data_IF_652457466162
#
_entry.id   IF_652457466162
#
_cell.length_a   1.000
_cell.length_b   1.000
_cell.length_c   1.000
_cell.angle_alpha   90.00
_cell.angle_beta   90.00
_cell.angle_gamma   90.00
#
_symmetry.space_group_name_H-M   'P 1'
#
loop_
_entity.id
_entity.type
_entity.pdbx_description
1 polymer ?
#
# COMPACT_ATOMS: atom_id res chain seq x y z
N UNK A 1 57.10 -5.12 75.22
CA UNK A 1 56.34 -3.83 75.76
C UNK A 1 55.57 -3.16 74.57
N UNK A 2 54.47 -3.87 74.24
CA UNK A 2 54.01 -3.14 73.29
C UNK A 2 52.26 -2.85 73.29
N UNK A 3 52.10 -1.95 73.26
CA UNK A 3 50.44 -1.41 73.46
C UNK A 3 49.82 -1.81 72.00
N UNK A 4 48.53 -2.35 72.34
CA UNK A 4 47.39 -2.52 71.53
C UNK A 4 46.83 -1.29 70.68
N UNK A 5 46.69 -1.14 69.52
CA UNK A 5 45.82 0.01 68.89
C UNK A 5 44.44 -0.11 68.87
N UNK A 6 43.67 0.35 69.52
CA UNK A 6 42.25 0.19 68.83
C UNK A 6 41.76 0.87 67.62
N UNK A 7 41.00 -0.30 66.70
CA UNK A 7 40.80 0.06 65.87
C UNK A 7 38.90 0.42 65.55
N UNK A 8 38.84 1.93 65.79
CA UNK A 8 37.18 2.06 65.71
C UNK A 8 36.79 1.85 64.39
N UNK A 9 35.45 0.81 64.31
CA UNK A 9 34.72 0.38 63.06
C UNK A 9 33.86 1.40 63.34
N UNK A 10 33.37 2.25 61.75
CA UNK A 10 32.33 3.09 61.25
C UNK A 10 31.66 2.16 60.74
N UNK A 11 30.24 2.53 61.54
CA UNK A 11 29.60 1.85 60.77
C UNK A 11 28.71 2.95 59.99
N UNK A 12 28.78 2.93 58.25
CA UNK A 12 27.90 3.49 57.18
C UNK A 12 26.41 3.04 57.11
N UNK A 13 25.28 3.26 57.70
CA UNK A 13 24.02 2.81 57.49
C UNK A 13 23.79 3.91 55.87
N UNK A 14 23.57 2.89 55.21
CA UNK A 14 23.31 3.41 53.66
C UNK A 14 21.77 3.18 53.87
N UNK A 15 21.25 4.66 53.53
CA UNK A 15 19.66 4.59 53.78
C UNK A 15 19.33 4.45 52.36
N UNK A 16 18.71 3.73 51.97
CA UNK A 16 18.29 3.49 50.38
C UNK A 16 17.25 4.74 50.37
N UNK A 17 17.22 5.30 50.02
CA UNK A 17 16.18 6.53 49.15
C UNK A 17 15.26 5.53 48.02
N UNK A 18 14.04 5.39 48.21
CA UNK A 18 13.35 4.49 47.00
C UNK A 18 13.67 5.36 45.62
N UNK A 19 14.20 5.30 44.20
CA UNK A 19 14.03 6.09 43.29
C UNK A 19 12.22 5.88 42.39
N UNK A 20 10.95 6.28 42.84
CA UNK A 20 9.99 6.26 42.32
C UNK A 20 10.34 7.22 41.00
N UNK A 21 10.80 6.38 40.16
CA UNK A 21 10.83 6.88 38.58
C UNK A 21 9.61 7.16 38.38
N UNK A 22 9.18 8.16 38.11
CA UNK A 22 8.44 9.60 37.67
C UNK A 22 7.86 9.01 35.86
N UNK A 23 7.22 7.97 36.16
CA UNK A 23 7.32 7.51 34.09
C UNK A 23 6.06 8.57 34.05
N UNK A 24 7.00 10.00 33.30
CA UNK A 24 6.29 10.83 32.64
C UNK A 24 5.67 10.23 31.26
N UNK A 25 4.50 9.89 31.57
CA UNK A 25 3.39 9.65 30.14
C UNK A 25 3.84 11.27 28.79
N UNK A 26 4.49 10.98 28.00
CA UNK A 26 4.01 11.49 27.03
C UNK A 26 2.97 11.63 26.44
N UNK A 27 2.75 13.04 26.48
CA UNK A 27 1.40 13.44 25.80
C UNK A 27 1.22 12.85 24.62
N UNK A 28 -0.50 11.55 24.69
CA UNK A 28 -0.39 11.16 23.65
C UNK A 28 -0.55 12.62 22.38
N UNK A 29 0.03 12.55 20.94
CA UNK A 29 -0.40 13.42 20.06
C UNK A 29 -1.62 13.68 19.86
N UNK A 30 -2.37 14.89 20.43
CA UNK A 30 -3.77 15.07 20.28
C UNK A 30 -4.05 14.76 18.75
N UNK A 31 -4.57 13.93 18.73
CA UNK A 31 -5.57 13.65 17.53
C UNK A 31 -6.32 15.14 17.38
N UNK A 32 -5.73 15.62 15.97
CA UNK A 32 -6.29 17.35 15.79
C UNK A 32 -7.88 17.28 15.59
N UNK A 33 -8.38 17.96 16.02
CA UNK A 33 -10.13 17.35 16.41
C UNK A 33 -10.96 17.55 14.89
N UNK A 34 -11.10 16.43 14.62
CA UNK A 34 -11.86 15.74 13.43
C UNK A 34 -13.25 17.01 13.41
N UNK A 35 -13.08 17.81 12.21
CA UNK A 35 -13.71 19.07 12.03
C UNK A 35 -15.01 18.16 11.20
N UNK A 36 -16.58 18.58 11.90
CA UNK A 36 -17.77 18.12 11.99
C UNK A 36 -18.20 17.76 10.62
N UNK A 37 -18.05 16.16 10.61
CA UNK A 37 -18.89 15.62 9.20
C UNK A 37 -17.82 15.05 8.48
N UNK A 38 -16.30 14.84 9.55
CA UNK A 38 -15.36 14.19 8.62
C UNK A 38 -15.99 12.24 8.76
N UNK A 39 -15.09 11.32 7.86
CA UNK A 39 -15.59 10.76 8.35
C UNK A 39 -14.85 9.66 9.32
N UNK A 40 -15.17 9.01 10.04
CA UNK A 40 -14.43 8.01 11.42
C UNK A 40 -14.78 6.53 11.12
N UNK A 41 -13.88 5.80 11.29
CA UNK A 41 -13.37 4.34 11.59
C UNK A 41 -13.06 3.76 12.63
N UNK A 42 -13.52 2.46 12.87
CA UNK A 42 -13.60 1.86 13.82
C UNK A 42 -13.16 -0.07 13.19
N UNK A 43 -11.98 -0.30 13.43
CA UNK A 43 -10.95 -1.81 12.79
C UNK A 43 -12.26 -3.03 13.34
N UNK A 44 -12.36 -3.52 12.92
CA UNK A 44 -13.13 -4.84 12.49
C UNK A 44 -12.47 -5.90 13.01
N UNK A 45 -12.06 -6.54 14.21
CA UNK A 45 -10.38 -7.14 15.11
C UNK A 45 -11.06 -8.14 13.84
N UNK A 46 -11.83 -8.81 13.75
CA UNK A 46 -12.42 -10.34 13.25
C UNK A 46 -12.24 -10.09 11.81
N UNK A 47 -11.52 -9.32 11.12
CA UNK A 47 -11.84 -9.17 9.54
C UNK A 47 -10.73 -9.54 8.84
N UNK A 48 -9.82 -10.28 8.33
CA UNK A 48 -11.18 -11.60 7.68
C UNK A 48 -10.89 -12.74 8.54
N UNK A 49 -11.61 -13.47 8.44
CA UNK A 49 -11.97 -14.89 8.96
C UNK A 49 -10.82 -15.61 8.84
N UNK A 50 -10.91 -17.12 9.98
CA UNK A 50 -9.14 -17.59 9.91
C UNK A 50 -9.66 -18.49 8.46
N UNK A 51 -8.62 -18.70 7.64
CA UNK A 51 -8.48 -19.33 6.69
C UNK A 51 -8.42 -20.75 6.24
N UNK A 52 -8.48 -21.59 5.34
CA UNK A 52 -9.34 -22.68 5.80
C UNK A 52 -7.53 -23.33 5.31
N UNK A 53 -7.24 -25.02 5.70
CA UNK A 53 -6.26 -25.77 5.61
C UNK A 53 -4.52 -25.39 5.59
N UNK A 54 -5.11 -24.19 7.40
CA UNK A 54 -3.82 -23.96 7.67
C UNK A 54 -2.92 -23.17 7.22
N UNK A 55 -3.92 -22.17 6.16
CA UNK A 55 -3.25 -21.02 5.05
C UNK A 55 -2.67 -20.45 5.95
N UNK A 56 -1.82 -19.35 5.89
CA UNK A 56 -1.08 -18.07 6.38
C UNK A 56 -0.66 -17.38 4.81
N UNK A 57 -0.74 -16.14 5.41
CA UNK A 57 -0.35 -14.96 4.31
C UNK A 57 0.99 -14.48 4.51
N UNK A 58 1.83 -14.19 3.36
CA UNK A 58 2.82 -13.04 3.26
C UNK A 58 2.38 -11.95 3.26
N UNK A 59 3.76 -10.99 3.24
CA UNK A 59 3.39 -9.91 2.95
C UNK A 59 1.86 -9.49 1.66
N UNK A 60 0.75 -8.86 2.33
CA UNK A 60 -0.26 -8.13 1.62
C UNK A 60 -0.19 -7.32 1.11
N UNK A 61 0.49 -7.17 -0.61
CA UNK A 61 1.07 -6.20 -1.73
C UNK A 61 0.01 -5.63 -1.70
N UNK A 62 -1.11 -5.68 -1.99
CA UNK A 62 -2.48 -4.89 -3.11
C UNK A 62 -3.86 -5.72 -2.38
N UNK A 63 -4.70 -4.58 -2.31
CA UNK A 63 -6.29 -4.75 -2.04
C UNK A 63 -6.74 -3.93 -3.27
N UNK A 64 -8.01 -4.82 -3.47
CA UNK A 64 -9.30 -4.06 -4.35
C UNK A 64 -10.41 -4.70 -3.94
N UNK A 65 -11.40 -3.19 -4.03
CA UNK A 65 -12.90 -3.51 -3.85
C UNK A 65 -13.46 -3.97 -5.41
N UNK A 66 -14.32 -5.08 -5.88
CA UNK A 66 -15.18 -5.07 -6.95
C UNK A 66 -16.43 -4.55 -6.93
N UNK A 67 -17.11 -4.27 -8.09
CA UNK A 67 -18.61 -3.85 -8.06
C UNK A 67 -19.74 -4.31 -6.65
N UNK A 68 -19.37 -5.72 -6.48
CA UNK A 68 -19.92 -6.09 -5.77
C UNK A 68 -19.89 -6.25 -4.26
N UNK A 69 -18.40 -5.51 -3.85
CA UNK A 69 -18.13 -5.53 -2.60
C UNK A 69 -17.52 -6.40 -2.21
N UNK A 70 -17.04 -7.13 -3.18
CA UNK A 70 -15.68 -8.51 -2.33
C UNK A 70 -14.61 -7.92 -2.37
N UNK A 71 -13.75 -8.03 -1.14
CA UNK A 71 -12.42 -7.98 -1.47
C UNK A 71 -11.39 -8.60 -1.41
N UNK A 72 -10.54 -8.39 -3.09
CA UNK A 72 -9.58 -9.12 -3.33
C UNK A 72 -8.10 -8.57 -2.77
N UNK A 73 -7.56 -9.40 -2.51
CA UNK A 73 -6.24 -9.19 -2.30
C UNK A 73 -4.99 -10.15 -2.95
N UNK A 74 -3.91 -9.90 -2.92
CA UNK A 74 -2.59 -10.25 -3.47
C UNK A 74 -1.34 -9.94 -2.26
N UNK A 75 -1.26 -11.03 -2.15
CA UNK A 75 -0.11 -11.26 -1.08
C UNK A 75 1.17 -12.14 -1.56
N UNK A 76 2.14 -11.95 -1.05
CA UNK A 76 3.73 -12.49 -1.46
C UNK A 76 3.45 -13.76 -0.91
N UNK A 77 3.59 -15.41 -1.15
CA UNK A 77 3.80 -16.38 -0.65
C UNK A 77 5.18 -16.59 -0.26
N UNK A 78 5.97 -16.07 -1.39
CA UNK A 78 7.16 -16.20 -1.06
C UNK A 78 8.49 -15.50 0.18
N UNK A 79 7.61 -14.58 0.77
CA UNK A 79 7.90 -13.62 1.84
C UNK A 79 7.60 -14.38 3.33
N UNK A 80 7.62 -15.80 2.85
CA UNK A 80 7.13 -16.74 4.38
C UNK A 80 8.41 -17.26 4.29
N UNK A 81 9.11 -17.50 5.44
CA UNK A 81 10.25 -18.50 6.19
C UNK A 81 10.12 -19.61 6.38
N UNK A 82 11.03 -20.61 6.69
CA UNK A 82 10.31 -22.12 6.61
C UNK A 82 9.89 -22.39 7.84
N UNK A 83 9.83 -21.53 9.08
CA UNK A 83 8.93 -22.21 10.74
C UNK A 83 7.44 -21.68 10.09
N UNK A 84 7.21 -20.27 9.36
CA UNK A 84 5.71 -20.38 9.07
C UNK A 84 5.37 -21.04 8.13
N UNK A 85 6.03 -22.16 7.07
CA UNK A 85 5.43 -22.93 5.96
C UNK A 85 5.90 -24.46 6.38
N UNK A 86 6.39 -24.66 7.60
CA UNK A 86 6.55 -26.34 7.71
C UNK A 86 6.23 -27.45 7.59
N UNK A 87 4.69 -27.56 7.55
CA UNK A 87 4.40 -28.17 6.47
C UNK A 87 4.39 -28.40 5.08
N UNK A 88 5.25 -27.68 4.32
CA UNK A 88 5.62 -27.28 3.28
C UNK A 88 6.48 -28.16 2.66
N UNK A 89 7.61 -27.78 4.06
CA UNK A 89 8.64 -28.05 3.81
C UNK A 89 9.05 -30.25 3.52
N UNK A 90 10.28 -30.31 2.88
CA UNK A 90 10.91 -31.77 2.69
C UNK A 90 11.48 -32.53 3.45
N UNK A 91 11.66 -33.11 4.15
CA UNK A 91 10.82 -33.69 4.90
C UNK A 91 9.95 -32.55 5.58
N UNK A 92 8.40 -32.65 6.17
CA UNK A 92 7.54 -31.95 6.64
C UNK A 92 8.37 -31.48 7.82
N UNK A 93 8.54 -30.30 8.57
CA UNK A 93 9.22 -30.21 10.08
C UNK A 93 7.84 -29.92 11.36
N UNK A 94 6.82 -29.59 10.36
CA UNK A 94 5.19 -29.49 11.27
C UNK A 94 4.06 -30.03 10.25
N UNK A 95 3.23 -29.84 11.13
CA UNK A 95 1.80 -30.02 10.67
C UNK A 95 1.29 -28.82 9.98
N UNK A 96 1.38 -27.54 10.56
CA UNK A 96 1.66 -26.50 10.16
C UNK A 96 2.71 -25.80 9.71
N UNK A 97 2.27 -24.79 8.76
CA UNK A 97 1.43 -24.05 8.21
C UNK A 97 1.71 -24.11 6.63
N UNK A 98 0.16 -23.35 5.90
CA UNK A 98 0.75 -23.89 4.27
C UNK A 98 0.64 -22.19 3.79
N UNK A 99 1.49 -21.27 2.64
CA UNK A 99 1.21 -20.07 1.95
C UNK A 99 -0.02 -20.35 1.48
N UNK A 100 -1.12 -19.48 1.34
CA UNK A 100 -2.10 -19.09 0.76
C UNK A 100 -1.79 -19.06 -0.86
N UNK A 101 -2.31 -19.22 -1.23
CA UNK A 101 -2.91 -19.02 -2.93
C UNK A 101 -2.47 -17.57 -2.80
N UNK A 102 -1.31 -16.54 -4.43
CA UNK A 102 -1.54 -15.37 -4.36
C UNK A 102 -2.31 -14.19 -4.03
N UNK A 103 -3.42 -14.72 -4.94
CA UNK A 103 -5.01 -14.32 -4.90
C UNK A 103 -5.81 -14.19 -4.13
N UNK A 104 -6.58 -14.06 -3.19
CA UNK A 104 -7.74 -14.80 -2.25
C UNK A 104 -8.86 -13.43 -2.46
N UNK A 105 -9.82 -14.12 -2.32
CA UNK A 105 -11.32 -13.03 -2.75
C UNK A 105 -11.86 -13.61 -1.58
N UNK A 106 -12.57 -12.53 -0.49
CA UNK A 106 -13.65 -12.33 0.19
C UNK A 106 -14.64 -11.59 0.14
N UNK A 107 -15.82 -12.38 0.89
CA UNK A 107 -16.79 -11.76 0.76
C UNK A 107 -16.72 -10.23 2.26
N UNK A 108 -17.90 -9.35 2.37
CA UNK A 108 -18.11 -8.09 3.02
C UNK A 108 -17.76 -8.25 4.93
N UNK A 109 -17.78 -10.06 4.89
CA UNK A 109 -18.29 -10.17 6.14
C UNK A 109 -16.69 -11.22 6.90
N UNK A 110 -15.85 -10.95 5.50
CA UNK A 110 -14.23 -12.16 5.64
C UNK A 110 -14.09 -13.34 5.58
N UNK A 111 -15.34 -14.13 4.71
CA UNK A 111 -15.31 -15.23 4.87
C UNK A 111 -14.67 -15.31 3.08
N UNK A 112 -13.19 -16.12 3.06
CA UNK A 112 -12.55 -16.72 2.11
C UNK A 112 -14.03 -17.26 0.90
N UNK A 113 -14.02 -16.39 -0.29
CA UNK A 113 -14.66 -16.98 -1.51
C UNK A 113 -13.80 -17.93 -2.39
N UNK A 114 -12.51 -17.40 -2.65
CA UNK A 114 -11.99 -17.83 -4.06
C UNK A 114 -10.54 -17.78 -3.03
N UNK A 115 -9.48 -18.60 -3.72
CA UNK A 115 -8.19 -18.07 -3.94
C UNK A 115 -7.51 -19.50 -4.74
N UNK A 116 -6.74 -18.20 -5.64
CA UNK A 116 -5.71 -18.92 -7.26
C UNK A 116 -4.42 -17.92 -7.34
N UNK A 117 -3.86 -18.39 -8.30
CA UNK A 117 -2.51 -17.62 -9.03
C UNK A 117 -1.16 -18.30 -8.77
N UNK A 118 -0.24 -17.82 -8.96
CA UNK A 118 1.05 -18.77 -8.75
C UNK A 118 1.66 -18.59 -10.38
N UNK A 119 2.84 -19.67 -10.58
CA UNK A 119 2.95 -19.76 -11.92
C UNK A 119 2.10 -20.73 -12.97
N UNK A 120 2.15 -20.81 -14.00
CA UNK A 120 1.04 -21.23 -15.06
C UNK A 120 1.57 -21.34 -16.40
N UNK A 121 0.62 -21.97 -17.51
CA UNK A 121 0.87 -21.97 -18.77
C UNK A 121 0.47 -20.47 -19.59
N UNK A 122 1.56 -19.96 -20.42
CA UNK A 122 1.07 -18.87 -21.39
C UNK A 122 1.35 -17.42 -20.29
N UNK A 123 1.82 -17.53 -19.45
CA UNK A 123 1.66 -16.33 -19.25
C UNK A 123 3.26 -16.59 -18.10
N UNK A 124 4.01 -15.26 -17.52
CA UNK A 124 4.60 -15.15 -16.59
C UNK A 124 4.41 -14.13 -15.29
N UNK A 125 3.90 -15.46 -14.47
CA UNK A 125 3.72 -14.76 -12.74
C UNK A 125 4.65 -13.67 -12.32
N UNK A 126 4.40 -13.06 -11.69
CA UNK A 126 5.32 -12.06 -11.42
C UNK A 126 6.32 -12.68 -9.64
N UNK A 127 7.64 -12.05 -10.22
CA UNK A 127 8.27 -12.66 -9.04
C UNK A 127 7.99 -12.51 -7.38
N UNK A 128 7.44 -11.12 -7.31
CA UNK A 128 7.27 -10.13 -6.46
C UNK A 128 5.92 -9.56 -6.81
N UNK A 129 4.52 -9.96 -6.17
CA UNK A 129 3.25 -9.57 -6.25
C UNK A 129 3.19 -8.27 -6.03
N UNK A 130 2.47 -7.15 -6.63
CA UNK A 130 2.21 -5.98 -5.82
C UNK A 130 1.10 -5.18 -5.86
N UNK A 131 0.74 -4.64 -7.34
CA UNK A 131 -0.63 -4.67 -7.30
C UNK A 131 -1.67 -5.27 -7.74
N UNK A 132 -2.72 -5.08 -7.29
CA UNK A 132 -4.15 -5.46 -8.16
C UNK A 132 -5.71 -4.65 -7.93
N UNK A 133 -6.03 -4.93 -9.23
CA UNK A 133 -6.96 -4.07 -9.44
C UNK A 133 -8.40 -5.20 -9.89
N UNK A 134 -9.05 -4.92 -9.82
CA UNK A 134 -10.78 -5.51 -10.71
C UNK A 134 -11.59 -4.51 -11.37
N UNK A 135 -11.99 -5.19 -12.24
CA UNK A 135 -12.30 -4.28 -13.46
C UNK A 135 -13.74 -4.91 -13.22
N UNK A 136 -14.71 -3.70 -13.93
CA UNK A 136 -16.03 -4.01 -14.38
C UNK A 136 -16.86 -5.32 -14.88
N UNK A 137 -16.11 -5.94 -15.47
CA UNK A 137 -16.67 -7.39 -15.94
C UNK A 137 -15.95 -8.22 -14.55
N UNK A 138 -15.30 -7.91 -13.84
CA UNK A 138 -14.91 -9.16 -12.70
C UNK A 138 -13.79 -9.52 -12.70
N UNK A 139 -12.99 -9.01 -13.90
CA UNK A 139 -11.51 -9.88 -14.28
C UNK A 139 -10.67 -8.68 -12.97
N UNK A 140 -9.29 -10.09 -12.86
CA UNK A 140 -8.40 -9.45 -11.50
C UNK A 140 -7.16 -9.13 -12.79
N UNK A 141 -6.61 -7.67 -12.57
CA UNK A 141 -5.42 -7.61 -13.29
C UNK A 141 -4.39 -7.38 -11.64
N UNK A 142 -2.91 -8.15 -12.36
CA UNK A 142 -1.75 -8.38 -11.43
C UNK A 142 -0.94 -7.76 -11.66
N UNK A 143 0.10 -7.02 -11.04
CA UNK A 143 1.07 -6.89 -11.58
C UNK A 143 1.99 -7.12 -10.19
N UNK A 144 3.74 -6.94 -10.58
CA UNK A 144 4.96 -7.13 -9.96
C UNK A 144 5.83 -5.85 -9.58
N UNK A 145 6.78 -6.33 -8.80
CA UNK A 145 7.48 -5.17 -8.60
C UNK A 145 9.13 -5.50 -8.61
N UNK A 146 9.09 -7.08 -8.45
CA UNK A 146 10.37 -7.22 -8.60
C UNK A 146 11.31 -6.83 -9.45
N UNK A 147 12.79 -7.04 -9.89
CA UNK A 147 13.67 -6.48 -11.32
C UNK A 147 12.94 -6.96 -12.06
N UNK A 148 12.63 -8.36 -12.64
CA UNK A 148 12.36 -9.30 -13.54
C UNK A 148 10.72 -8.48 -14.33
N UNK A 149 9.92 -7.94 -12.88
CA UNK A 149 8.58 -7.83 -13.49
C UNK A 149 8.15 -6.78 -14.24
N UNK A 150 7.87 -6.93 -15.27
CA UNK A 150 7.71 -5.54 -16.26
C UNK A 150 6.09 -5.96 -16.82
N UNK A 151 5.55 -6.94 -16.19
CA UNK A 151 4.19 -7.32 -17.20
C UNK A 151 3.28 -6.92 -16.11
N UNK A 152 1.78 -6.54 -16.45
CA UNK A 152 0.58 -6.98 -15.99
C UNK A 152 0.07 -8.21 -16.43
N UNK A 153 -1.03 -8.91 -15.88
CA UNK A 153 -1.32 -9.66 -16.19
C UNK A 153 -2.76 -9.76 -16.28
N UNK A 154 -3.91 -10.22 -16.51
CA UNK A 154 -5.27 -10.59 -16.51
C UNK A 154 -6.00 -11.77 -16.44
N UNK A 155 -6.83 -12.06 -15.69
CA UNK A 155 -7.53 -13.06 -15.43
C UNK A 155 -9.17 -12.90 -15.22
N UNK A 156 -9.82 -14.03 -15.14
CA UNK A 156 -10.83 -13.92 -14.85
C UNK A 156 -11.29 -14.31 -13.68
N UNK A 157 -12.10 -13.65 -13.03
CA UNK A 157 -12.30 -14.29 -11.40
C UNK A 157 -12.33 -15.52 -10.88
N UNK A 158 -11.78 -16.21 -11.74
CA UNK A 158 -12.10 -17.93 -11.32
C UNK A 158 -10.15 -18.39 -11.68
N UNK A 159 -9.72 -17.00 -12.22
CA UNK A 159 -8.52 -17.38 -12.49
C UNK A 159 -7.88 -17.89 -14.14
N UNK A 160 -8.62 -17.94 -14.73
CA UNK A 160 -8.42 -18.37 -15.85
C UNK A 160 -7.52 -17.64 -16.63
N UNK A 161 -6.25 -17.44 -17.25
CA UNK A 161 -5.90 -16.51 -18.02
C UNK A 161 -6.51 -15.81 -19.07
N UNK A 162 -6.10 -15.02 -19.35
CA UNK A 162 -6.69 -13.80 -20.25
C UNK A 162 -6.09 -13.01 -21.31
N UNK A 163 -4.80 -12.17 -20.57
CA UNK A 163 -3.98 -11.50 -21.47
C UNK A 163 -2.84 -11.33 -20.66
N UNK A 164 -1.58 -11.02 -21.24
CA UNK A 164 -0.17 -10.14 -20.48
C UNK A 164 -0.19 -9.16 -21.55
N UNK A 165 0.23 -8.11 -20.95
CA UNK A 165 0.75 -6.64 -21.45
C UNK A 165 1.75 -6.54 -20.93
N UNK A 166 3.02 -6.08 -21.68
CA UNK A 166 4.27 -6.44 -21.12
C UNK A 166 5.35 -7.73 -21.36
N UNK A 167 6.33 -7.79 -20.75
CA UNK A 167 7.12 -9.09 -20.67
C UNK A 167 8.27 -8.80 -19.73
N UNK A 168 8.58 -10.11 -19.00
CA UNK A 168 9.50 -10.05 -18.10
C UNK A 168 10.53 -9.62 -18.78
N UNK A 169 11.83 -9.41 -17.53
CA UNK A 169 13.07 -9.14 -17.87
C UNK A 169 13.09 -7.94 -18.51
N UNK A 170 12.34 -7.34 -19.50
CA UNK A 170 13.18 -5.62 -20.29
C UNK A 170 11.96 -5.40 -20.52
N UNK A 171 12.28 -3.83 -19.82
CA UNK A 171 11.93 -2.45 -19.42
C UNK A 171 12.20 -1.07 -20.42
N UNK A 172 12.99 -1.08 -21.10
CA UNK A 172 13.22 0.04 -22.36
C UNK A 172 12.82 1.43 -21.75
N UNK A 173 13.00 1.51 -20.75
CA UNK A 173 13.19 2.91 -20.10
C UNK A 173 11.20 3.63 -20.00
N UNK A 174 11.53 4.74 -19.03
CA UNK A 174 10.08 5.56 -18.91
C UNK A 174 9.58 6.44 -20.37
N UNK A 175 10.40 6.49 -21.38
CA UNK A 175 9.67 6.95 -22.52
C UNK A 175 9.32 5.36 -23.72
N UNK A 176 9.38 4.27 -23.12
CA UNK A 176 8.97 3.04 -24.28
C UNK A 176 7.32 3.11 -24.20
N UNK A 177 7.11 2.35 -25.51
CA UNK A 177 5.49 2.80 -26.17
C UNK A 177 5.23 1.41 -25.83
N UNK A 178 5.97 0.64 -25.90
CA UNK A 178 5.63 -1.06 -25.79
C UNK A 178 5.76 -1.94 -24.55
N UNK A 179 7.02 -1.11 -23.97
CA UNK A 179 7.21 -1.85 -22.36
C UNK A 179 6.93 -1.16 -21.28
N UNK A 180 7.02 -1.83 -20.20
CA UNK A 180 6.77 -1.54 -18.80
C UNK A 180 7.75 -1.32 -17.74
N UNK A 181 7.57 -0.63 -16.87
CA UNK A 181 8.82 -0.66 -16.02
C UNK A 181 8.69 -0.90 -14.34
N UNK A 182 8.11 -2.41 -14.01
CA UNK A 182 7.99 -2.83 -12.58
C UNK A 182 6.72 -1.62 -12.35
N UNK A 183 5.58 -2.25 -13.11
CA UNK A 183 4.23 -1.58 -12.51
C UNK A 183 3.56 -1.68 -11.10
N UNK A 184 3.33 -0.34 -10.90
CA UNK A 184 3.19 -0.29 -8.91
C UNK A 184 1.82 -0.86 -9.09
N UNK A 185 0.56 -0.09 -9.81
CA UNK A 185 -0.89 0.15 -9.63
C UNK A 185 -1.47 0.55 -10.92
N UNK A 186 -2.55 -0.11 -10.92
CA UNK A 186 -3.28 -0.22 -12.28
C UNK A 186 -4.62 0.12 -11.80
N UNK A 187 -5.19 1.35 -13.14
CA UNK A 187 -6.59 1.47 -12.80
C UNK A 187 -7.33 1.46 -14.50
N UNK A 188 -8.92 1.14 -14.36
CA UNK A 188 -9.70 1.06 -16.26
C UNK A 188 -10.35 2.75 -16.02
N UNK A 189 -10.42 3.04 -16.76
CA UNK A 189 -12.00 4.00 -16.96
C UNK A 189 -12.71 3.38 -17.53
N UNK A 190 -13.78 3.17 -17.21
CA UNK A 190 -15.13 2.28 -17.09
C UNK A 190 -15.59 3.19 -18.90
N UNK A 191 -15.34 4.39 -18.93
CA UNK A 191 -16.04 4.79 -19.78
C UNK A 191 -15.22 4.83 -21.29
N UNK A 192 -13.64 4.45 -21.14
CA UNK A 192 -13.40 5.21 -22.28
C UNK A 192 -12.57 3.64 -22.89
N UNK A 193 -12.34 2.17 -21.52
CA UNK A 193 -12.01 1.48 -21.64
C UNK A 193 -10.45 1.56 -21.91
N UNK A 194 -9.85 2.82 -21.24
CA UNK A 194 -8.29 3.33 -20.83
C UNK A 194 -7.40 2.81 -19.43
N UNK A 195 -6.64 1.94 -19.67
CA UNK A 195 -5.90 1.49 -18.56
C UNK A 195 -4.62 2.32 -18.06
N UNK A 196 -4.91 2.88 -16.91
CA UNK A 196 -4.17 4.02 -16.67
C UNK A 196 -3.37 2.72 -15.46
N UNK A 197 -1.52 3.41 -15.87
CA UNK A 197 -0.91 2.59 -14.76
C UNK A 197 0.41 3.19 -14.02
N UNK A 198 0.70 3.43 -13.01
CA UNK A 198 1.32 4.09 -12.28
C UNK A 198 2.73 2.65 -12.48
N UNK A 199 3.46 3.48 -13.54
CA UNK A 199 4.57 2.54 -14.01
C UNK A 199 6.26 3.24 -13.39
N UNK A 200 6.38 2.94 -11.86
CA UNK A 200 6.99 3.36 -11.25
C UNK A 200 7.68 2.72 -10.73
N UNK A 201 8.32 1.49 -10.58
CA UNK A 201 9.19 0.73 -9.70
C UNK A 201 10.99 0.95 -10.48
N UNK A 202 10.71 0.95 -11.75
CA UNK A 202 11.77 1.22 -12.93
C UNK A 202 11.65 2.29 -13.64
N UNK A 203 10.54 2.67 -14.05
CA UNK A 203 9.99 3.63 -15.04
C UNK A 203 9.65 5.25 -13.94
N UNK A 204 9.23 6.06 -14.39
CA UNK A 204 8.80 7.38 -13.92
C UNK A 204 7.87 7.61 -14.58
N UNK A 205 6.30 7.20 -14.50
CA UNK A 205 5.69 7.25 -15.32
C UNK A 205 4.00 7.36 -14.67
N UNK A 206 2.84 8.13 -15.50
CA UNK A 206 1.80 7.34 -15.60
C UNK A 206 2.06 6.93 -17.26
N UNK A 207 1.37 5.58 -17.22
CA UNK A 207 1.44 5.12 -18.69
C UNK A 207 -0.12 4.71 -18.91
N UNK A 208 -0.91 5.30 -20.20
CA UNK A 208 -1.99 4.56 -20.56
C UNK A 208 -2.10 4.27 -21.70
N UNK A 209 -2.62 2.67 -21.04
CA UNK A 209 -3.08 1.82 -22.64
C UNK A 209 -4.43 1.61 -23.10
N UNK A 210 -4.61 1.46 -24.55
CA UNK A 210 -5.87 0.42 -24.65
C UNK A 210 -6.50 -0.88 -23.95
N UNK A 211 -6.84 -0.88 -22.84
CA UNK A 211 -7.12 -2.06 -21.88
C UNK A 211 -7.27 -3.81 -22.65
N UNK A 212 -7.74 -3.37 -23.74
CA UNK A 212 -8.34 -4.66 -24.72
C UNK A 212 -7.14 -5.06 -25.42
N UNK A 213 -6.32 -4.19 -25.81
CA UNK A 213 -5.29 -4.52 -26.78
C UNK A 213 -4.23 -4.36 -26.41
N UNK A 214 -3.93 -3.39 -25.17
CA UNK A 214 -2.58 -3.43 -24.86
C UNK A 214 -1.48 -1.96 -25.61
N UNK A 215 -2.25 -1.39 -26.48
CA UNK A 215 -1.81 -0.82 -27.24
C UNK A 215 -1.44 1.00 -26.43
N UNK A 216 -0.29 1.08 -26.76
CA UNK A 216 -0.04 3.08 -26.22
C UNK A 216 -0.82 4.18 -26.57
N UNK A 217 -1.95 4.79 -25.51
CA UNK A 217 -2.41 5.79 -26.35
C UNK A 217 -1.45 7.11 -25.93
N UNK A 218 -0.94 7.04 -24.55
CA UNK A 218 -0.07 8.27 -24.27
C UNK A 218 0.88 8.17 -22.71
N UNK A 219 1.50 8.84 -22.23
CA UNK A 219 2.47 8.29 -20.94
C UNK A 219 2.32 10.41 -20.50
N UNK A 220 2.87 10.64 -19.41
CA UNK A 220 3.55 11.72 -18.73
C UNK A 220 4.36 11.63 -17.55
N UNK A 221 5.08 12.12 -17.36
CA UNK A 221 6.16 12.52 -15.61
C UNK A 221 5.06 13.91 -14.87
N UNK A 222 6.39 13.81 -14.05
CA UNK A 222 5.74 15.11 -12.78
C UNK A 222 4.94 16.33 -13.67
N UNK A 223 4.11 16.57 -13.29
CA UNK A 223 4.08 18.26 -14.08
C UNK A 223 3.20 18.13 -15.23
N UNK A 224 3.08 17.03 -15.77
CA UNK A 224 2.71 16.99 -17.34
C UNK A 224 3.93 16.56 -18.49
N UNK A 225 5.10 16.29 -17.81
CA UNK A 225 6.11 17.30 -18.56
C UNK A 225 6.86 15.64 -19.06
N UNK A 226 7.66 15.30 -20.31
CA UNK A 226 8.52 14.55 -20.38
C UNK A 226 8.85 13.56 -19.33
N UNK A 227 8.60 12.21 -19.33
CA UNK A 227 9.32 11.66 -17.99
C UNK A 227 11.36 11.60 -18.56
N UNK A 228 11.85 11.55 -17.52
CA UNK A 228 13.18 11.01 -17.82
C UNK A 228 13.90 9.93 -16.68
N UNK A 229 14.35 9.45 -17.42
CA UNK A 229 14.99 8.08 -16.87
C UNK A 229 16.70 8.64 -15.87
N UNK A 230 17.31 9.85 -16.17
CA UNK A 230 17.88 10.45 -14.66
C UNK A 230 17.37 10.36 -13.69
N UNK A 231 18.64 9.84 -12.70
CA UNK A 231 18.28 9.41 -10.83
C UNK A 231 18.25 11.43 -10.86
N UNK A 232 16.83 11.37 -10.64
CA UNK A 232 16.60 12.90 -9.63
C UNK A 232 17.25 13.03 -8.19
N UNK A 233 17.70 13.74 -7.81
CA UNK A 233 18.54 13.55 -6.42
C UNK A 233 17.29 13.54 -5.45
N UNK A 234 17.87 12.91 -4.29
CA UNK A 234 17.02 12.22 -3.13
C UNK A 234 16.40 13.79 -2.63
N UNK A 235 15.08 13.53 -2.18
CA UNK A 235 13.54 14.53 -1.57
C UNK A 235 14.50 15.28 -0.48
N UNK A 236 14.31 16.16 -0.19
CA UNK A 236 14.24 16.98 0.67
C UNK A 236 13.60 18.24 1.12
N UNK A 237 13.04 18.42 2.03
CA UNK A 237 11.72 18.92 2.27
C UNK A 237 11.88 20.81 2.48
N UNK A 238 13.29 20.89 2.56
CA UNK A 238 13.93 22.16 2.49
C UNK A 238 13.92 23.02 1.11
N UNK A 239 13.97 21.77 0.02
CA UNK A 239 13.94 22.57 -0.93
C UNK A 239 12.56 22.72 -2.32
N UNK A 240 13.03 23.70 -3.30
CA UNK A 240 11.86 23.31 -3.95
C UNK A 240 11.27 22.20 -4.82
N UNK A 241 10.10 21.71 -4.86
CA UNK A 241 9.36 20.40 -4.93
C UNK A 241 10.22 19.96 -6.51
N UNK A 242 10.99 18.44 -6.91
CA UNK A 242 11.09 17.99 -7.51
C UNK A 242 10.37 17.70 -8.75
N UNK A 243 11.06 18.12 -10.08
CA UNK A 243 9.86 18.43 -11.32
C UNK A 243 9.92 16.88 -12.53
N UNK A 244 10.57 16.44 -11.54
CA UNK A 244 10.50 14.51 -12.01
C UNK A 244 9.49 13.84 -10.51
N UNK A 245 8.54 12.68 -11.40
CA UNK A 245 8.10 12.27 -10.50
C UNK A 245 9.76 11.21 -9.44
N UNK A 246 9.57 11.19 -8.30
CA UNK A 246 10.66 10.04 -7.61
C UNK A 246 9.87 8.36 -7.76
N UNK A 247 11.02 7.53 -7.01
CA UNK A 247 10.33 6.19 -7.54
C UNK A 247 10.20 5.67 -5.92
N UNK A 248 8.76 5.27 -6.20
CA UNK A 248 7.99 4.57 -6.95
C UNK A 248 7.06 6.15 -7.09
N UNK A 249 6.62 5.81 -8.56
CA UNK A 249 5.18 6.02 -8.93
C UNK A 249 4.38 4.93 -8.16
N UNK A 250 3.31 5.34 -7.45
CA UNK A 250 3.10 4.13 -6.58
C UNK A 250 1.63 3.89 -7.01
N UNK A 251 0.58 4.93 -6.92
CA UNK A 251 -0.85 4.72 -6.94
C UNK A 251 -1.20 5.63 -8.73
N UNK A 252 -1.93 5.20 -9.04
CA UNK A 252 -2.82 6.02 -9.65
C UNK A 252 -4.53 5.55 -9.97
N UNK A 253 -5.21 6.56 -9.30
CA UNK A 253 -6.70 6.66 -9.31
C UNK A 253 -7.46 8.01 -10.20
N UNK A 254 -8.56 7.14 -10.46
CA UNK A 254 -9.82 7.40 -11.25
C UNK A 254 -11.20 8.28 -10.29
N UNK A 255 -10.93 10.17 -10.25
CA UNK A 255 -11.95 9.97 -9.71
C UNK A 255 -13.47 10.32 -10.52
N UNK A 256 -14.29 10.27 -10.44
CA UNK A 256 -15.95 10.69 -10.89
C UNK A 256 -16.21 11.66 -11.85
N UNK A 257 -15.24 12.75 -11.45
CA UNK A 257 -15.60 14.06 -12.08
C UNK A 257 -14.33 13.79 -13.25
N UNK A 258 -13.65 12.86 -13.61
CA UNK A 258 -12.68 12.76 -14.48
C UNK A 258 -11.26 13.16 -14.56
N UNK A 259 -10.84 13.29 -13.25
CA UNK A 259 -9.30 13.39 -12.53
C UNK A 259 -8.43 12.06 -12.35
N UNK A 260 -7.28 12.64 -12.68
CA UNK A 260 -6.21 11.30 -12.18
C UNK A 260 -5.27 11.80 -11.10
N UNK A 261 -5.51 10.85 -10.03
CA UNK A 261 -4.67 11.29 -9.05
C UNK A 261 -3.54 10.59 -9.18
N UNK A 262 -2.39 11.26 -8.89
CA UNK A 262 -1.35 9.87 -8.56
C UNK A 262 -0.33 10.07 -7.67
N UNK A 263 -0.03 8.93 -6.76
CA UNK A 263 0.71 8.99 -5.69
C UNK A 263 2.63 9.17 -6.24
N UNK A 264 2.95 10.19 -6.06
CA UNK A 264 4.86 10.34 -6.13
C UNK A 264 4.80 10.05 -4.70
N UNK A 265 5.12 8.88 -4.68
CA UNK A 265 5.26 8.85 -3.32
C UNK A 265 6.68 9.04 -2.18
N UNK A 266 7.74 9.08 -2.80
CA UNK A 266 9.06 9.59 -2.16
C UNK A 266 9.18 10.95 -2.56
N UNK A 267 8.32 11.54 -2.86
CA UNK A 267 8.56 13.05 -3.05
C UNK A 267 7.24 13.45 -2.29
N UNK A 268 6.40 12.83 -1.26
CA UNK A 268 5.80 13.13 -0.20
C UNK A 268 4.36 13.83 -0.81
N UNK A 269 4.12 13.45 -1.95
CA UNK A 269 3.09 14.25 -2.89
C UNK A 269 1.71 13.85 -3.78
N UNK A 270 0.41 14.01 -3.35
CA UNK A 270 -0.54 13.95 -4.70
C UNK A 270 -0.60 14.63 -6.08
N UNK A 271 -0.15 14.50 -7.12
CA UNK A 271 -0.55 14.68 -8.35
C UNK A 271 -1.02 14.88 -9.18
N UNK A 272 -2.50 15.61 -9.42
CA UNK A 272 -3.64 15.51 -10.18
C UNK A 272 -3.52 16.03 -11.49
N UNK A 273 -3.94 15.04 -12.21
CA UNK A 273 -4.20 15.43 -13.81
C UNK A 273 -5.36 15.07 -14.40
N UNK A 274 -5.81 16.31 -15.46
CA UNK A 274 -6.61 15.79 -16.34
C UNK A 274 -6.03 14.30 -17.33
N UNK A 275 -7.05 13.89 -17.44
CA UNK A 275 -6.93 11.57 -18.32
C UNK A 275 -5.88 12.42 -19.33
N UNK A 276 -6.05 13.66 -20.05
CA UNK A 276 -5.09 13.60 -20.91
C UNK A 276 -3.24 14.38 -21.06
N UNK A 277 -2.94 13.68 -19.55
CA UNK A 277 -1.76 13.75 -18.67
C UNK A 277 -1.82 15.63 -18.37
N UNK A 278 -2.23 16.49 -18.55
CA UNK A 278 -2.26 18.31 -18.34
C UNK A 278 -2.56 18.12 -16.94
N UNK A 279 -1.50 18.82 -16.16
CA UNK A 279 -1.15 19.16 -14.48
C UNK A 279 -2.50 19.77 -14.14
N UNK A 280 -3.12 19.85 -13.18
CA UNK A 280 -3.97 20.66 -12.61
C UNK A 280 -3.75 21.06 -11.24
N UNK A 281 -2.99 20.28 -10.46
CA UNK A 281 -3.02 20.68 -9.06
C UNK A 281 -1.85 20.03 -8.01
N UNK A 282 -1.13 20.04 -7.12
CA UNK A 282 -0.93 18.94 -6.02
C UNK A 282 -0.63 18.91 -4.53
N UNK A 283 -0.79 18.12 -3.58
CA UNK A 283 -0.94 18.15 -2.58
C UNK A 283 0.26 17.76 -1.65
N UNK A 284 0.99 18.43 -1.17
CA UNK A 284 1.66 17.75 -0.13
C UNK A 284 1.57 17.25 1.44
N UNK A 285 1.62 15.79 1.40
CA UNK A 285 1.37 15.26 2.44
C UNK A 285 2.41 14.48 3.42
N UNK A 286 2.40 14.94 4.66
CA UNK A 286 3.43 14.79 5.54
C UNK A 286 4.69 14.78 5.27
N UNK A 287 5.13 16.28 4.67
CA UNK A 287 6.35 16.70 3.65
C UNK A 287 7.59 16.36 4.51
N UNK A 288 7.52 16.28 6.01
CA UNK A 288 9.12 15.50 6.30
C UNK A 288 9.07 14.52 6.52
N UNK A 289 8.35 13.41 5.84
CA UNK A 289 8.75 11.87 5.71
C UNK A 289 9.81 11.84 4.52
N UNK A 290 11.20 11.05 5.16
CA UNK A 290 12.02 10.64 4.14
C UNK A 290 12.40 9.63 3.78
N UNK A 291 12.70 9.13 2.60
CA UNK A 291 13.55 7.71 2.37
C UNK A 291 12.08 7.31 1.32
N UNK A 292 11.41 6.48 2.07
CA UNK A 292 9.86 6.32 1.48
C UNK A 292 9.25 6.74 1.27
N UNK A 293 9.04 7.91 1.70
CA UNK A 293 8.13 8.58 1.40
C UNK A 293 6.44 8.60 2.73
N UNK A 294 5.48 9.46 1.86
CA UNK A 294 4.22 8.96 2.88
C UNK A 294 3.06 8.82 2.21
N UNK A 295 3.14 8.71 0.96
CA UNK A 295 2.04 8.74 0.00
C UNK A 295 1.86 7.24 -0.95
N UNK A 296 1.82 5.77 -0.27
CA UNK A 296 1.60 4.94 -0.87
C UNK A 296 1.01 4.27 -1.53
N UNK A 297 -0.62 4.95 -1.04
CA UNK A 297 -1.55 4.70 -2.01
C UNK A 297 -2.66 5.59 -1.33
N UNK A 298 -3.89 5.67 -1.95
CA UNK A 298 -4.86 6.20 -2.06
C UNK A 298 -6.61 5.94 -2.49
N UNK A 299 -7.35 6.22 -1.39
CA UNK A 299 -8.76 5.79 -2.67
C UNK A 299 -9.57 7.21 -2.28
N UNK A 300 -10.91 7.55 -3.10
CA UNK A 300 -11.84 9.12 -2.68
C UNK A 300 -13.03 8.41 -2.17
N UNK A 301 -13.59 8.97 -1.67
CA UNK A 301 -14.66 8.45 -0.78
C UNK A 301 -16.18 8.34 -1.73
N UNK A 302 -16.46 7.60 -1.16
CA UNK A 302 -17.74 7.47 -1.70
C UNK A 302 -19.11 8.23 -1.98
N UNK A 303 -19.25 8.96 -1.20
CA UNK A 303 -20.24 10.43 -1.13
C UNK A 303 -20.39 10.95 -3.05
N UNK A 304 -21.10 11.98 -3.00
CA UNK A 304 -21.62 11.84 -4.59
C UNK A 304 -20.64 13.15 -4.97
N UNK A 305 -19.66 13.80 -4.33
CA UNK A 305 -18.84 14.80 -4.64
C UNK A 305 -17.20 14.32 -4.59
N UNK A 306 -16.98 13.00 -3.65
CA UNK A 306 -15.78 12.57 -3.82
C UNK A 306 -15.56 13.52 -2.37
N UNK A 307 -15.75 14.09 -1.39
CA UNK A 307 -15.06 15.10 -1.16
C UNK A 307 -14.06 14.49 -0.10
N UNK A 308 -13.48 13.82 0.13
CA UNK A 308 -12.40 13.01 0.80
C UNK A 308 -11.60 12.20 0.01
N UNK A 309 -10.22 12.31 0.36
CA UNK A 309 -9.12 10.92 -0.17
C UNK A 309 -8.18 10.45 1.26
N UNK A 310 -8.34 9.21 0.87
CA UNK A 310 -7.91 8.85 2.48
C UNK A 310 -6.53 8.09 1.68
N UNK A 311 -5.38 8.42 2.35
CA UNK A 311 -4.26 8.31 2.17
C UNK A 311 -3.75 7.03 3.14
N UNK A 312 -2.56 5.93 2.51
CA UNK A 312 -2.22 5.05 2.77
C UNK A 312 -0.82 5.79 3.33
N UNK A 313 -0.72 6.05 4.65
CA UNK A 313 0.75 6.39 4.89
C UNK A 313 1.53 5.52 5.38
N UNK A 314 2.36 4.63 5.02
CA UNK A 314 2.72 3.61 4.94
C UNK A 314 4.37 3.95 6.05
N UNK A 315 4.36 4.96 5.58
CA UNK A 315 6.47 5.13 6.67
C UNK A 315 5.70 5.82 7.77
N UNK A 316 4.75 6.45 8.04
CA UNK A 316 4.22 6.76 9.17
C UNK A 316 3.09 5.79 10.47
N UNK A 317 2.61 4.76 9.29
CA UNK A 317 1.94 3.85 10.09
C UNK A 317 0.78 4.28 9.94
N UNK A 318 0.00 4.92 9.63
CA UNK A 318 -1.25 5.40 9.39
C UNK A 318 -2.29 6.05 8.43
N UNK A 319 -3.64 5.93 8.29
CA UNK A 319 -4.27 6.24 7.32
C UNK A 319 -4.73 7.77 7.61
N UNK A 320 -4.31 8.39 6.58
CA UNK A 320 -4.71 10.03 6.55
C UNK A 320 -6.14 10.65 5.48
N UNK A 321 -6.80 11.11 6.13
CA UNK A 321 -8.10 11.83 5.74
C UNK A 321 -7.61 13.36 5.16
N UNK A 322 -7.75 13.74 3.75
CA UNK A 322 -7.54 14.70 3.11
C UNK A 322 -9.00 14.75 2.59
N UNK A 323 -9.06 16.53 2.84
CA UNK A 323 -10.65 17.28 2.25
C UNK A 323 -9.66 17.20 0.73
N UNK A 324 -10.71 16.81 -0.14
CA UNK A 324 -9.91 16.42 -1.52
C UNK A 324 -10.09 18.07 -2.04
N UNK A 325 -10.94 18.90 -2.12
CA UNK A 325 -10.70 20.39 -2.82
C UNK A 325 -9.04 21.42 -2.13
N UNK A 326 -9.07 21.22 -1.01
CA UNK A 326 -8.37 21.71 -0.59
C UNK A 326 -6.34 21.02 0.17
N UNK A 327 -6.63 20.32 0.00
CA UNK A 327 -5.67 19.03 0.42
C UNK A 327 -5.52 18.74 1.69
N UNK A 328 -6.10 19.84 2.73
CA UNK A 328 -5.76 19.51 4.20
C UNK A 328 -5.89 18.64 4.96
N UNK A 329 -4.68 18.33 5.93
CA UNK A 329 -5.24 17.00 6.59
C UNK A 329 -6.44 17.52 7.53
N UNK A 330 -7.68 16.54 7.28
CA UNK A 330 -8.74 17.13 8.31
C UNK A 330 -8.76 15.72 9.29
N UNK A 331 -8.46 14.45 9.07
CA UNK A 331 -8.11 13.73 10.19
C UNK A 331 -7.12 12.55 9.86
N UNK A 332 -6.84 11.34 10.69
CA UNK A 332 -6.09 10.76 10.68
C UNK A 332 -6.53 9.35 11.95
N UNK A 333 -6.10 8.17 11.57
CA UNK A 333 -6.22 7.35 12.59
C UNK A 333 -4.63 5.97 12.08
N UNK A 334 -4.61 5.33 13.61
CA UNK A 334 -3.62 4.27 13.22
C UNK A 334 -2.96 4.67 13.85
N UNK A 335 -1.58 3.65 14.06
CA UNK A 335 -0.58 3.93 14.82
C UNK A 335 0.58 2.46 14.53
N UNK A 336 1.65 2.61 14.70
CA UNK A 336 2.96 1.85 14.67
C UNK A 336 2.32 0.84 15.56
N UNK A 337 2.40 -0.66 14.93
CA UNK A 337 1.96 -1.59 15.77
C UNK A 337 1.41 -2.69 15.04
N UNK A 338 1.17 -3.83 16.08
CA UNK A 338 0.62 -5.17 15.61
C UNK A 338 -1.24 -5.77 15.89
N UNK A 339 -1.16 -5.34 16.55
CA UNK A 339 -2.93 -4.78 17.18
C UNK A 339 -3.83 -4.73 16.04
N UNK A 340 -5.16 -5.05 16.04
CA UNK A 340 -5.83 -4.60 15.12
C UNK A 340 -6.03 -3.16 15.51
N UNK A 341 -6.18 -2.45 14.52
CA UNK A 341 -6.34 -1.00 14.27
C UNK A 341 -4.67 -0.45 14.18
N UNK A 342 -4.07 -0.97 14.38
CA UNK A 342 -2.41 -0.54 14.08
C UNK A 342 -1.80 -1.33 13.19
N UNK A 343 -0.74 -0.29 12.59
CA UNK A 343 -0.75 -0.48 11.35
C UNK A 343 1.12 -1.39 11.59
N UNK A 344 1.87 -1.91 10.20
CA UNK A 344 2.85 -2.00 10.13
C UNK A 344 2.90 -1.67 8.76
N UNK A 345 3.92 -0.67 7.88
CA UNK A 345 3.68 -0.60 6.43
C UNK A 345 2.64 -1.21 5.72
N UNK A 346 1.43 0.17 6.30
CA UNK A 346 0.30 0.47 5.70
C UNK A 346 0.39 0.60 3.97
N UNK A 347 0.27 -0.41 3.22
CA UNK A 347 0.66 -0.55 1.41
C UNK A 347 -0.01 0.07 0.42
N UNK A 348 -1.38 -0.60 0.82
CA UNK A 348 -2.37 -0.33 0.06
C UNK A 348 -3.70 -0.54 0.51
N UNK A 349 -4.54 0.56 -0.38
CA UNK A 349 -6.26 0.67 0.74
C UNK A 349 -6.73 0.55 -0.43
N UNK A 350 -8.33 0.03 0.23
CA UNK A 350 -9.65 -0.15 -0.62
C UNK A 350 -10.68 0.26 -0.12
N UNK A 351 -12.00 0.71 -0.63
CA UNK A 351 -13.35 1.04 -0.33
C UNK A 351 -14.00 0.36 -1.13
N UNK A 352 -15.58 0.05 0.39
CA UNK A 352 -16.61 -0.18 -0.58
C UNK A 352 -17.30 0.42 -0.38
N UNK A 353 -18.18 0.31 -1.39
CA UNK A 353 -20.09 1.42 -1.65
C UNK A 353 -20.60 1.72 -0.47
N UNK A 354 -19.82 1.32 0.97
CA UNK A 354 -20.62 1.52 2.02
C UNK A 354 -19.38 2.61 2.51
N UNK A 355 -18.85 2.92 1.98
CA UNK A 355 -17.56 3.47 2.75
C UNK A 355 -16.51 3.15 3.54
N UNK A 356 -16.77 1.52 3.81
CA UNK A 356 -15.49 1.09 4.70
C UNK A 356 -13.99 0.83 4.07
N UNK A 357 -13.31 1.25 5.02
CA UNK A 357 -11.88 0.72 4.38
C UNK A 357 -11.30 -0.10 4.63
N UNK A 358 -10.65 -0.68 3.50
CA UNK A 358 -9.74 -1.90 3.50
C UNK A 358 -8.17 -1.79 3.36
N UNK A 359 -7.33 -2.09 4.29
CA UNK A 359 -5.91 -1.93 4.21
C UNK A 359 -5.29 -3.43 3.91
N UNK A 360 -4.41 -2.96 3.53
CA UNK A 360 -2.99 -4.00 2.75
C UNK A 360 -1.59 -3.87 3.39
N UNK A 361 -1.19 -4.80 4.29
CA UNK A 361 0.12 -4.14 4.93
C UNK A 361 1.45 -5.01 4.49
N UNK A 362 2.67 -4.48 4.21
CA UNK A 362 3.73 -5.30 3.86
C UNK A 362 4.97 -5.50 4.71
N UNK A 363 6.03 -5.82 4.89
CA UNK A 363 7.17 -5.84 5.67
C UNK A 363 6.71 -7.20 6.36
N UNK A 364 6.75 -6.43 8.29
CA UNK A 364 6.43 -7.82 8.97
C UNK A 364 4.96 -7.32 9.54
N UNK A 365 4.09 -6.65 8.60
CA UNK A 365 2.94 -7.08 8.62
C UNK A 365 1.82 -7.85 8.55
N UNK A 366 1.83 -8.08 7.13
CA UNK A 366 1.75 -8.98 6.81
C UNK A 366 -0.26 -9.68 6.67
N UNK A 367 -1.01 -8.55 6.55
CA UNK A 367 -2.14 -9.12 7.24
C UNK A 367 -3.73 -7.77 6.31
N UNK A 368 -4.44 -7.93 5.84
CA UNK A 368 -5.25 -6.91 5.66
C UNK A 368 -6.44 -6.89 6.59
N UNK A 369 -7.16 -5.92 7.18
CA UNK A 369 -7.49 -4.98 8.04
C UNK A 369 -9.16 -4.76 6.97
N UNK A 370 -9.96 -4.19 8.35
CA UNK A 370 -11.32 -4.04 7.68
C UNK A 370 -11.53 -2.81 8.90
N UNK A 371 -11.64 -1.60 8.53
CA UNK A 371 -12.03 -0.40 8.88
C UNK A 371 -13.53 -0.30 8.57
N UNK A 372 -14.78 -0.18 9.24
CA UNK A 372 -16.04 0.55 9.27
C UNK A 372 -16.21 1.64 9.26
N UNK A 373 -16.71 2.17 8.82
CA UNK A 373 -17.20 3.47 8.89
C UNK A 373 -18.35 3.53 9.73
N UNK A 374 -18.00 4.67 10.75
CA UNK A 374 -19.09 4.83 11.88
C UNK A 374 -19.80 6.08 11.47
N UNK A 375 -19.68 7.20 10.94
CA UNK A 375 -19.94 8.39 10.75
C UNK A 375 -19.60 8.63 9.77
#
# INVERSE_FOLDING_TARGET
>A
MSKPTLSALCFFVFAAVPLVGNCQQTPEPRAGGAMAGTPRFEVDPYWPRPLPGDWILGQVAGIAVDKDDRIWIVHRPSTLVDDEKGAMLNPPATKCCRPAPPVLQFDADGNLLKGWGGAGTGYEWPQSEHGIFVDRDGNVWVAGNANPDHQILKFTPDGKFLQQIGRKGDTGGSNSMTLLGRPAHMEIDAATDELFIADGYGNRRVLVLDAKTGAHKRHWGAYGNRPSDDKPPAYDPAKPLLQQFGSPVHCVRLSRDGLVYVCDRANDRIQVFEKSGKFVREFRVEPQTLQNGSVWDLVLSEDAAQRYIFVADGANNQVITLDRESGVTVSNFGRAGRMAGQFKWVHNIAIDSKGNLYTAEVGTGRRAQKFKRVQ
#
